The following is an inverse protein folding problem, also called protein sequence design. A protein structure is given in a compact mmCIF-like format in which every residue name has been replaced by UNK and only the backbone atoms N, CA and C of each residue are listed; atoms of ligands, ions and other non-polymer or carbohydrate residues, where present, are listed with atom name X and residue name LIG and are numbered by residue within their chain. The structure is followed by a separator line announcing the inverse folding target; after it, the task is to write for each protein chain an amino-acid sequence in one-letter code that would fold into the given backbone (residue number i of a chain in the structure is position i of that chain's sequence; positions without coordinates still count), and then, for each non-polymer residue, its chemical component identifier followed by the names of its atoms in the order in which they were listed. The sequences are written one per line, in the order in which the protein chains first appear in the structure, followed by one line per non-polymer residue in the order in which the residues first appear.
data_IF_307092933853
#
_entry.id   IF_307092933853
#
_cell.length_a   1.000
_cell.length_b   1.000
_cell.length_c   1.000
_cell.angle_alpha   90.00
_cell.angle_beta   90.00
_cell.angle_gamma   90.00
#
_symmetry.space_group_name_H-M   'P 1'
#
loop_
_entity.id
_entity.type
_entity.pdbx_description
1 polymer ?
#
# COMPACT_ATOMS: atom_id res chain seq x y z
N UNK A 1 6.92 -3.50 10.63
CA UNK A 1 5.69 -2.90 10.56
C UNK A 1 5.50 -2.17 11.86
N UNK A 2 4.28 -1.47 11.69
CA UNK A 2 4.49 -0.28 13.15
C UNK A 2 4.48 -0.81 14.55
N UNK A 3 3.58 -1.67 14.48
CA UNK A 3 3.96 -2.45 15.81
C UNK A 3 5.23 -2.64 16.47
N UNK A 4 5.80 -3.75 15.80
CA UNK A 4 7.49 -3.65 15.80
C UNK A 4 8.38 -3.16 16.19
N UNK A 5 7.89 -1.85 15.33
CA UNK A 5 8.85 -0.35 15.24
C UNK A 5 8.79 -0.03 16.19
N UNK A 6 7.75 -0.31 17.14
CA UNK A 6 7.56 1.01 18.23
C UNK A 6 7.91 -0.15 19.44
N UNK A 7 8.14 -1.10 19.26
CA UNK A 7 8.68 -1.98 20.47
C UNK A 7 7.45 -2.89 21.10
N UNK A 8 6.53 -2.56 20.44
CA UNK A 8 4.93 -2.85 21.06
C UNK A 8 4.72 -4.86 20.77
N UNK A 9 5.64 -5.74 20.33
CA UNK A 9 5.34 -6.61 19.64
C UNK A 9 5.36 -8.06 21.24
N UNK A 10 3.73 -8.40 21.18
CA UNK A 10 3.42 -9.09 21.99
C UNK A 10 2.63 -8.71 23.26
N UNK A 11 2.65 -7.22 23.32
CA UNK A 11 1.77 -6.14 24.29
C UNK A 11 0.68 -7.26 24.75
N UNK A 12 0.61 -7.74 26.06
CA UNK A 12 -0.82 -8.96 26.25
C UNK A 12 -2.48 -8.10 26.06
N UNK A 13 -2.28 -6.66 25.43
CA UNK A 13 -3.71 -5.95 25.52
C UNK A 13 -3.58 -5.45 23.95
N UNK A 14 -2.69 -5.97 23.17
CA UNK A 14 -2.55 -5.66 21.76
C UNK A 14 -3.51 -6.70 21.18
N UNK A 15 -4.43 -6.09 20.01
CA UNK A 15 -4.42 -6.86 18.86
C UNK A 15 -4.31 -6.65 17.70
N UNK A 16 -3.35 -7.60 17.01
CA UNK A 16 -3.16 -6.69 15.32
C UNK A 16 -3.96 -7.72 14.20
N UNK A 17 -4.73 -7.25 13.74
CA UNK A 17 -5.31 -7.56 12.13
C UNK A 17 -3.95 -7.16 11.17
N UNK A 18 -4.66 -7.61 9.95
CA UNK A 18 -3.76 -8.02 9.12
C UNK A 18 -4.64 -8.44 7.45
N UNK A 19 -4.12 -8.16 6.20
CA UNK A 19 -4.45 -8.78 5.58
C UNK A 19 -3.15 -9.59 4.71
N UNK A 20 -3.25 -11.23 4.30
CA UNK A 20 -2.29 -11.35 3.42
C UNK A 20 -1.97 -10.72 1.82
N UNK A 21 -3.26 -10.07 1.41
CA UNK A 21 -3.20 -9.75 0.01
C UNK A 21 -2.26 -8.17 -0.31
N UNK A 22 -1.20 -7.42 0.49
CA UNK A 22 -0.69 -6.72 0.18
C UNK A 22 0.85 -6.84 -0.06
N UNK A 23 1.79 -7.14 0.78
CA UNK A 23 3.20 -7.23 1.35
C UNK A 23 3.32 -8.87 1.12
N UNK A 24 2.44 -9.81 1.30
CA UNK A 24 2.62 -11.21 0.93
C UNK A 24 1.64 -11.28 -0.25
N UNK A 25 1.29 -10.86 -0.80
CA UNK A 25 1.12 -11.34 -2.13
C UNK A 25 -0.09 -12.44 -2.38
N UNK A 26 -0.94 -12.85 -1.37
CA UNK A 26 -1.91 -13.92 -1.26
C UNK A 26 -3.31 -13.22 -0.87
N UNK A 27 -4.39 -14.14 -0.91
CA UNK A 27 -5.87 -14.23 -0.55
C UNK A 27 -5.55 -14.16 1.17
N UNK A 28 -6.13 -13.25 1.93
CA UNK A 28 -6.83 -13.78 2.91
C UNK A 28 -6.58 -12.37 4.43
N UNK A 29 -7.04 -12.66 4.86
CA UNK A 29 -6.35 -12.08 6.47
C UNK A 29 -5.85 -13.05 7.68
N UNK A 30 -5.65 -11.75 8.75
CA UNK A 30 -4.82 -12.61 10.10
C UNK A 30 -5.73 -11.45 11.08
N UNK A 31 -6.08 -12.23 12.57
CA UNK A 31 -5.80 -11.97 13.85
C UNK A 31 -4.65 -12.58 14.23
N UNK A 32 -3.71 -11.34 14.93
CA UNK A 32 -2.57 -11.65 15.87
C UNK A 32 -2.49 -11.22 17.58
N UNK A 33 -2.29 -11.99 18.47
CA UNK A 33 -2.51 -11.40 19.67
C UNK A 33 -2.19 -12.60 20.79
N UNK A 34 -2.95 -12.59 21.67
CA UNK A 34 -2.91 -13.69 22.80
C UNK A 34 -3.59 -14.88 22.27
N UNK A 35 -3.03 -15.80 23.10
CA UNK A 35 -4.03 -17.50 23.22
C UNK A 35 -4.96 -17.40 23.29
N UNK A 36 -5.88 -16.86 24.26
CA UNK A 36 -7.10 -16.60 25.20
C UNK A 36 -7.75 -15.71 23.80
N UNK A 37 -7.41 -14.68 22.69
CA UNK A 37 -8.20 -13.88 22.03
C UNK A 37 -8.53 -14.94 20.88
N UNK A 38 -7.27 -15.82 20.40
CA UNK A 38 -7.17 -16.82 19.15
C UNK A 38 -8.26 -17.85 19.99
N UNK A 39 -8.19 -18.42 21.16
CA UNK A 39 -9.39 -19.39 21.40
C UNK A 39 -10.73 -18.70 21.58
N UNK A 40 -11.27 -17.47 22.28
CA UNK A 40 -12.16 -17.03 22.16
C UNK A 40 -12.96 -16.26 20.54
N UNK A 41 -12.11 -16.65 19.41
CA UNK A 41 -12.28 -15.98 18.04
C UNK A 41 -13.40 -17.31 17.59
N UNK A 42 -12.34 -18.30 17.61
CA UNK A 42 -12.52 -19.63 17.71
C UNK A 42 -13.86 -20.22 17.96
N UNK A 43 -14.30 -19.50 19.13
CA UNK A 43 -15.17 -20.35 20.18
C UNK A 43 -16.53 -19.36 19.80
N UNK A 44 -16.61 -18.24 19.91
CA UNK A 44 -17.59 -17.12 20.16
C UNK A 44 -17.68 -16.47 18.62
N UNK A 45 -16.74 -16.00 17.80
CA UNK A 45 -16.85 -15.24 16.39
C UNK A 45 -17.96 -15.51 15.46
N UNK A 46 -18.95 -15.37 15.54
CA UNK A 46 -19.88 -15.79 14.40
C UNK A 46 -19.49 -15.72 12.91
N UNK A 47 -18.50 -14.82 12.93
CA UNK A 47 -18.19 -14.13 11.57
C UNK A 47 -17.06 -15.18 10.93
N UNK A 48 -16.10 -15.74 12.57
CA UNK A 48 -15.51 -16.87 12.09
C UNK A 48 -15.91 -18.52 11.62
N UNK A 49 -17.24 -18.85 12.72
CA UNK A 49 -17.73 -20.05 12.60
C UNK A 49 -18.63 -20.46 11.29
N UNK A 50 -18.64 -18.95 10.68
CA UNK A 50 -19.40 -19.30 9.09
C UNK A 50 -18.47 -18.54 8.23
N UNK A 51 -17.16 -18.70 8.65
CA UNK A 51 -16.47 -18.54 7.46
C UNK A 51 -16.06 -20.10 7.12
N UNK A 52 -15.77 -20.17 5.56
CA UNK A 52 -15.72 -21.19 4.92
C UNK A 52 -13.52 -21.50 4.99
N UNK A 53 -12.93 -20.64 5.99
CA UNK A 53 -11.36 -20.22 6.04
C UNK A 53 -10.41 -20.24 4.89
N UNK A 54 -9.28 -19.91 4.99
CA UNK A 54 -8.72 -19.55 4.02
C UNK A 54 -7.92 -20.55 3.19
N UNK A 55 -8.56 -20.91 1.53
CA UNK A 55 -7.96 -21.19 0.92
C UNK A 55 -6.23 -22.04 0.96
N UNK A 56 -6.36 -23.29 1.10
CA UNK A 56 -4.61 -23.99 1.07
C UNK A 56 -3.71 -23.23 0.32
N UNK A 57 -4.34 -22.74 -0.66
CA UNK A 57 -3.40 -22.54 -1.85
C UNK A 57 -2.93 -21.04 -1.61
N UNK A 58 -3.78 -20.32 -0.80
CA UNK A 58 -3.51 -19.01 -0.51
C UNK A 58 -2.26 -18.67 0.90
N UNK A 59 -2.83 -19.87 1.81
CA UNK A 59 -2.20 -19.81 2.94
C UNK A 59 -1.09 -20.14 2.29
N UNK A 60 -0.59 -21.73 1.88
CA UNK A 60 1.06 -22.10 0.97
C UNK A 60 1.60 -20.78 0.29
N UNK A 61 0.88 -19.61 -0.57
CA UNK A 61 1.42 -18.42 -0.98
C UNK A 61 1.76 -17.32 0.06
N UNK A 62 1.14 -17.00 1.30
CA UNK A 62 1.52 -16.34 2.21
C UNK A 62 2.62 -16.64 2.91
N UNK A 63 2.17 -17.91 3.20
CA UNK A 63 3.82 -18.89 3.97
C UNK A 63 4.78 -18.55 2.89
N UNK A 64 5.06 -18.83 1.63
CA UNK A 64 6.14 -18.65 0.73
C UNK A 64 6.77 -17.33 1.28
N UNK A 65 6.09 -16.19 0.69
CA UNK A 65 6.35 -15.02 1.04
C UNK A 65 6.65 -14.29 2.36
N UNK A 66 6.01 -14.69 3.70
CA UNK A 66 6.47 -14.41 4.79
C UNK A 66 7.87 -15.09 4.66
N UNK A 67 8.46 -16.16 4.56
CA UNK A 67 9.91 -17.02 4.21
C UNK A 67 10.25 -16.26 3.73
N UNK A 68 10.06 -15.45 2.12
CA UNK A 68 11.09 -14.79 1.34
C UNK A 68 11.41 -13.37 2.41
N UNK A 69 10.54 -12.70 2.89
CA UNK A 69 10.86 -11.39 4.03
C UNK A 69 11.40 -11.52 4.71
N UNK A 70 11.42 -12.75 5.09
CA UNK A 70 12.37 -13.55 6.47
C UNK A 70 13.68 -13.39 6.30
N UNK A 71 13.63 -13.78 4.81
CA UNK A 71 15.34 -14.15 4.23
C UNK A 71 15.95 -12.71 3.88
N UNK A 72 15.13 -12.00 3.21
CA UNK A 72 15.40 -10.49 2.60
C UNK A 72 14.93 -9.01 3.47
N UNK A 73 15.59 -9.17 4.61
CA UNK A 73 14.99 -8.28 5.98
C UNK A 73 15.25 -6.97 5.12
N UNK A 74 15.71 -6.73 4.28
CA UNK A 74 16.23 -5.21 3.29
C UNK A 74 14.99 -4.98 2.58
N UNK A 75 13.96 -5.77 2.37
CA UNK A 75 12.97 -5.32 1.54
C UNK A 75 12.10 -4.17 1.98
N UNK A 76 11.66 -3.92 2.83
CA UNK A 76 11.28 -3.31 3.68
C UNK A 76 11.95 -1.78 3.30
N UNK A 77 13.30 -1.59 3.52
CA UNK A 77 14.23 -0.62 2.99
C UNK A 77 14.59 0.16 2.31
N UNK A 78 14.18 -1.17 1.18
CA UNK A 78 14.41 -1.04 -0.67
C UNK A 78 12.97 -0.45 -0.81
N UNK A 79 11.97 -0.58 -0.10
CA UNK A 79 10.73 -0.30 -0.75
C UNK A 79 10.53 1.63 -0.39
N UNK A 80 11.47 1.73 0.77
CA UNK A 80 11.28 3.47 1.96
C UNK A 80 12.11 4.32 0.83
N UNK A 81 13.11 3.27 0.35
CA UNK A 81 14.19 3.77 -0.84
C UNK A 81 13.60 4.34 -1.96
N UNK A 82 12.86 3.40 -2.68
CA UNK A 82 12.20 3.79 -3.82
C UNK A 82 11.04 4.81 -3.45
N UNK A 83 10.31 4.32 -1.98
CA UNK A 83 9.39 6.02 -2.11
C UNK A 83 9.64 7.02 -2.29
N UNK A 84 10.56 7.21 -1.51
CA UNK A 84 11.39 8.81 -0.84
C UNK A 84 11.86 8.94 -2.76
N UNK A 85 12.52 7.93 -3.33
CA UNK A 85 12.89 8.97 -4.12
C UNK A 85 12.35 9.20 -5.73
N UNK A 86 10.49 8.64 -5.74
CA UNK A 86 9.67 8.57 -6.51
C UNK A 86 9.24 9.90 -6.38
N UNK A 87 8.63 10.37 -4.66
CA UNK A 87 8.74 10.86 -4.21
C UNK A 87 9.52 12.67 -4.53
N UNK A 88 10.63 12.64 -4.09
CA UNK A 88 11.07 13.75 -4.54
C UNK A 88 11.24 13.71 -6.02
N UNK A 89 11.39 12.68 -6.83
CA UNK A 89 10.89 13.10 -8.21
C UNK A 89 9.74 13.40 -8.81
N UNK A 90 8.59 13.32 -7.94
CA UNK A 90 7.49 13.87 -8.19
C UNK A 90 7.55 15.01 -7.55
N UNK A 91 8.61 15.61 -6.24
CA UNK A 91 8.24 17.48 -6.27
C UNK A 91 7.30 17.18 -5.22
N UNK A 92 6.73 16.08 -4.31
CA UNK A 92 6.26 15.34 -3.06
C UNK A 92 6.62 15.58 -1.84
N UNK A 93 5.77 15.62 -0.71
CA UNK A 93 6.95 15.36 0.88
C UNK A 93 6.71 14.06 0.93
N UNK A 94 7.62 13.85 1.50
CA UNK A 94 8.90 12.67 1.80
C UNK A 94 7.39 11.42 2.59
N UNK A 95 7.54 10.56 1.73
CA UNK A 95 6.60 9.38 1.98
C UNK A 95 6.75 8.41 3.59
N UNK A 96 5.96 8.49 4.44
CA UNK A 96 6.62 7.31 6.09
C UNK A 96 6.49 5.95 5.48
N UNK A 97 5.72 5.73 4.35
CA UNK A 97 5.11 4.05 3.80
C UNK A 97 5.54 4.09 2.59
N UNK A 98 4.89 3.37 1.77
CA UNK A 98 4.88 2.83 0.43
C UNK A 98 3.84 3.45 -0.57
N UNK A 99 2.85 4.64 -0.12
CA UNK A 99 1.78 4.91 -0.82
C UNK A 99 2.74 6.93 -0.98
N UNK A 100 2.76 6.87 -1.96
CA UNK A 100 2.61 8.63 -2.28
C UNK A 100 1.59 8.73 -2.83
N UNK A 101 1.04 10.37 -2.10
CA UNK A 101 -0.26 11.13 -2.43
C UNK A 101 -0.09 11.91 -2.61
N UNK A 102 -0.45 12.21 -4.26
CA UNK A 102 0.08 13.56 -5.11
C UNK A 102 -1.93 14.52 -5.22
N UNK A 103 -1.90 15.12 -4.43
CA UNK A 103 -3.24 16.36 -4.16
C UNK A 103 -3.71 17.10 -5.60
N UNK A 104 -4.53 16.91 -6.10
CA UNK A 104 -5.12 17.49 -7.45
C UNK A 104 -5.79 18.44 -7.49
N UNK A 105 -6.74 18.36 -6.34
CA UNK A 105 -7.83 19.06 -6.23
C UNK A 105 -9.34 18.46 -6.53
N UNK A 106 -9.39 19.06 -7.74
CA UNK A 106 -11.02 18.79 -8.34
C UNK A 106 -10.97 17.52 -9.18
N UNK A 107 -11.93 16.81 -9.02
CA UNK A 107 -11.91 15.66 -9.45
C UNK A 107 -11.50 15.33 -10.98
N UNK A 108 -12.18 16.21 -11.88
CA UNK A 108 -11.77 15.83 -13.79
C UNK A 108 -10.66 16.25 -13.77
N UNK A 109 -9.89 17.18 -13.19
CA UNK A 109 -8.42 17.47 -13.51
C UNK A 109 -7.47 15.64 -12.91
N UNK A 110 -7.87 15.93 -11.65
CA UNK A 110 -7.36 13.93 -11.20
C UNK A 110 -7.60 12.79 -12.21
N UNK A 111 -8.73 12.66 -12.61
CA UNK A 111 -9.08 11.41 -13.28
C UNK A 111 -7.92 11.78 -14.77
N UNK A 112 -7.83 13.22 -15.44
CA UNK A 112 -7.26 13.55 -16.90
C UNK A 112 -5.91 13.10 -16.82
N UNK A 113 -5.92 13.34 -15.75
CA UNK A 113 -4.13 13.19 -15.34
C UNK A 113 -3.86 11.63 -15.10
N UNK A 114 -4.72 11.14 -14.28
CA UNK A 114 -4.23 9.24 -14.15
C UNK A 114 -4.88 8.92 -15.70
N UNK A 115 -5.58 9.42 -16.50
CA UNK A 115 -5.91 8.83 -18.17
C UNK A 115 -4.26 9.15 -18.85
N UNK A 116 -4.03 10.47 -18.65
CA UNK A 116 -2.47 11.02 -19.40
C UNK A 116 -1.55 10.19 -19.00
N UNK A 117 -1.03 9.76 -17.74
CA UNK A 117 -0.26 8.71 -17.18
C UNK A 117 -0.90 7.49 -17.88
N UNK A 118 -1.98 6.82 -17.83
CA UNK A 118 -2.15 5.37 -18.23
C UNK A 118 -1.54 5.47 -20.00
N UNK A 119 -2.00 6.64 -20.81
CA UNK A 119 -1.84 6.33 -22.26
C UNK A 119 -0.50 6.70 -22.22
N UNK A 120 0.75 6.97 -21.43
CA UNK A 120 2.00 6.97 -21.13
C UNK A 120 2.59 5.23 -20.75
N UNK A 121 1.64 4.48 -20.87
CA UNK A 121 2.13 3.10 -20.01
C UNK A 121 2.22 3.20 -18.59
N UNK A 122 1.75 4.01 -17.84
CA UNK A 122 2.01 4.52 -16.34
C UNK A 122 0.40 4.34 -15.77
N UNK A 123 0.35 3.25 -14.77
CA UNK A 123 -0.90 3.03 -14.45
C UNK A 123 -0.79 3.66 -12.50
N UNK A 124 -1.51 4.80 -12.68
CA UNK A 124 -1.87 5.36 -11.10
C UNK A 124 -3.02 5.15 -10.45
N UNK A 125 -3.11 4.98 -9.21
CA UNK A 125 -4.26 5.03 -8.48
C UNK A 125 -4.85 6.95 -8.52
N UNK A 126 -6.24 6.64 -8.31
CA UNK A 126 -6.99 8.01 -8.71
C UNK A 126 -7.94 8.19 -7.47
N UNK A 127 -8.07 8.99 -6.33
CA UNK A 127 -9.40 9.07 -5.55
C UNK A 127 -9.66 10.34 -5.90
N UNK A 128 -11.04 10.01 -5.87
CA UNK A 128 -12.06 11.40 -6.01
C UNK A 128 -13.14 11.07 -4.92
N UNK A 129 -14.09 11.96 -4.37
CA UNK A 129 -15.41 12.10 -4.01
C UNK A 129 -15.83 10.83 -4.51
N UNK A 130 -16.83 9.60 -3.45
CA UNK A 130 -16.88 9.88 -2.15
C UNK A 130 -15.45 9.29 -1.39
N UNK A 131 -14.46 8.83 -1.70
CA UNK A 131 -13.35 8.31 -1.25
C UNK A 131 -12.48 8.89 -0.75
N UNK A 132 -12.43 10.31 -0.82
CA UNK A 132 -11.86 11.56 -0.44
C UNK A 132 -12.67 12.70 -0.40
N UNK A 133 -12.17 13.53 0.49
CA UNK A 133 -12.81 14.56 0.77
C UNK A 133 -12.94 15.64 -0.55
N UNK A 134 -13.98 16.15 -1.13
CA UNK A 134 -14.26 17.23 -1.84
C UNK A 134 -12.92 18.10 -1.93
N UNK A 135 -12.34 18.71 -3.15
CA UNK A 135 -11.10 19.47 -3.32
C UNK A 135 -9.90 19.07 -2.63
N UNK A 136 -10.24 17.64 -2.53
CA UNK A 136 -8.44 16.62 -2.18
C UNK A 136 -8.42 15.49 -3.41
N UNK A 137 -8.91 15.38 -4.25
CA UNK A 137 -8.72 14.38 -5.41
C UNK A 137 -6.95 14.25 -5.81
N UNK A 138 -7.12 13.13 -5.73
CA UNK A 138 -5.10 12.83 -5.80
C UNK A 138 -5.00 11.56 -6.82
N UNK A 139 -3.64 11.78 -7.37
CA UNK A 139 -3.30 10.25 -8.04
C UNK A 139 -2.47 9.76 -6.60
N UNK A 140 -3.00 8.09 -6.56
CA UNK A 140 -2.26 7.37 -5.61
C UNK A 140 -0.70 6.65 -6.41
N UNK A 141 0.10 6.80 -5.88
CA UNK A 141 1.51 6.01 -6.19
C UNK A 141 1.54 5.05 -5.30
N UNK A 142 1.61 3.50 -5.75
CA UNK A 142 1.65 2.75 -4.71
C UNK A 142 3.27 1.66 -5.11
N UNK A 143 4.48 2.28 -4.44
CA UNK A 143 5.67 1.68 -4.87
C UNK A 143 6.04 0.59 -4.43
N UNK A 144 6.84 -0.31 -4.74
CA UNK A 144 7.26 -1.87 -4.83
C UNK A 144 8.93 -1.53 -4.28
N UNK A 145 9.21 -2.43 -4.08
CA UNK A 145 10.78 -2.53 -3.22
C UNK A 145 11.55 -3.60 -4.86
N UNK A 146 11.06 -4.30 -5.78
CA UNK A 146 11.64 -4.76 -6.99
C UNK A 146 11.64 -3.81 -8.24
N UNK A 147 10.83 -2.54 -7.89
CA UNK A 147 11.33 -1.82 -9.11
C UNK A 147 13.15 -0.77 -9.00
N UNK A 148 13.24 -0.99 -10.34
CA UNK A 148 14.43 -0.15 -10.67
C UNK A 148 14.85 1.12 -10.64
N UNK A 149 15.59 2.15 -10.40
CA UNK A 149 16.26 3.18 -10.93
C UNK A 149 15.54 3.82 -12.22
N UNK A 150 15.62 3.01 -13.08
CA UNK A 150 15.19 3.16 -14.19
C UNK A 150 13.58 3.17 -14.87
N UNK A 151 12.98 2.69 -13.98
CA UNK A 151 11.30 2.66 -13.67
C UNK A 151 10.70 4.01 -13.00
N UNK A 152 11.50 4.08 -11.64
CA UNK A 152 11.10 4.50 -10.82
C UNK A 152 11.35 6.87 -11.66
N UNK A 153 12.42 6.45 -12.22
CA UNK A 153 12.69 7.83 -13.18
C UNK A 153 11.51 7.75 -14.23
N UNK A 154 11.42 7.12 -15.21
CA UNK A 154 10.21 7.03 -16.05
C UNK A 154 9.05 7.44 -15.54
N UNK A 155 8.34 6.65 -14.38
CA UNK A 155 7.49 7.20 -13.57
C UNK A 155 6.90 8.66 -13.09
N UNK A 156 8.10 8.67 -12.67
CA UNK A 156 7.71 10.56 -11.88
C UNK A 156 7.68 11.22 -13.44
N UNK A 157 8.50 10.92 -14.38
CA UNK A 157 8.56 11.77 -15.47
C UNK A 157 7.11 11.57 -15.70
N UNK A 158 6.70 10.76 -16.32
CA UNK A 158 5.14 10.48 -16.97
C UNK A 158 4.18 11.32 -16.27
N UNK A 159 4.15 11.08 -14.66
CA UNK A 159 3.42 11.82 -13.13
C UNK A 159 3.54 13.38 -13.58
N UNK A 160 4.57 13.31 -13.43
CA UNK A 160 4.78 14.75 -13.87
C UNK A 160 4.18 15.56 -15.25
N UNK A 161 4.41 15.15 -15.80
CA UNK A 161 4.18 15.48 -17.54
C UNK A 161 2.49 15.80 -17.67
N UNK A 162 1.79 14.60 -17.08
CA UNK A 162 0.38 14.33 -16.76
C UNK A 162 -0.33 15.69 -15.94
N UNK A 163 0.61 15.34 -14.77
CA UNK A 163 0.28 16.74 -13.49
C UNK A 163 0.14 18.35 -14.41
N UNK A 164 1.34 18.31 -15.18
CA UNK A 164 1.41 19.68 -15.98
C UNK A 164 0.26 19.94 -16.67
N UNK A 165 -0.16 18.85 -17.88
CA UNK A 165 -1.14 19.01 -18.58
C UNK A 165 -2.45 19.05 -18.02
N UNK A 166 -2.59 19.51 -16.63
CA UNK A 166 -3.99 19.03 -16.56
C UNK A 166 -3.44 20.71 -15.33
N UNK A 167 -2.61 21.45 -15.70
CA UNK A 167 -2.91 22.66 -15.12
C UNK A 167 -2.76 22.20 -13.53
N UNK A 168 -2.35 21.17 -13.02
CA UNK A 168 -2.29 20.91 -11.18
C UNK A 168 -1.01 21.29 -10.91
N UNK A 169 -0.72 21.81 -10.12
CA UNK A 169 0.40 22.10 -8.77
C UNK A 169 -0.14 21.18 -7.57
N UNK A 170 1.22 20.51 -7.77
CA UNK A 170 1.36 19.72 -6.40
C UNK A 170 1.37 20.35 -5.11
N UNK A 171 0.51 20.31 -4.42
CA UNK A 171 -0.09 20.67 -3.14
C UNK A 171 0.49 19.97 -1.92
#
# INVERSE_FOLDING_TARGET
GLVAECGLAGAPDLVVTGVLSKSLGAQGGLVAGSSVLREHLIDTARTFIFDTGLNPAAAGAALAALRILRAQPDYPDRLRSNAIRLAERCGAATPSAAVISLIVGDPQPAVAAALACRERGVLVGCFRPPSVEPGTSRLRLTVRADLDDATLDHVGDVVLAALREVGAQIR
#
